data_IF_679939858645
#
_entry.id   IF_679939858645
#
_cell.length_a   1.000
_cell.length_b   1.000
_cell.length_c   1.000
_cell.angle_alpha   90.00
_cell.angle_beta   90.00
_cell.angle_gamma   90.00
#
_symmetry.space_group_name_H-M   'P 1'
#
loop_
_entity.id
_entity.type
_entity.pdbx_description
1 polymer ?
#
# COMPACT_ATOMS: atom_id res chain seq x y z
N UNK A 1 5.87 -2.16 15.84
CA UNK A 1 5.31 -2.36 14.98
C UNK A 1 5.33 -3.52 14.56
N UNK A 2 3.76 -4.01 14.24
CA UNK A 2 3.69 -5.52 14.03
C UNK A 2 3.66 -5.22 11.94
N UNK A 3 3.77 -6.18 11.87
CA UNK A 3 4.11 -6.68 10.12
C UNK A 3 3.64 -7.77 9.83
N UNK A 4 2.83 -7.99 8.96
CA UNK A 4 2.29 -8.95 8.13
C UNK A 4 2.53 -8.70 6.79
N UNK A 5 2.81 -10.23 5.81
CA UNK A 5 3.67 -9.65 4.43
C UNK A 5 2.46 -10.80 3.59
N UNK A 6 1.56 -10.82 2.92
CA UNK A 6 0.82 -11.14 2.18
C UNK A 6 0.46 -11.16 0.94
N UNK A 7 2.14 -11.99 -0.10
CA UNK A 7 1.43 -12.41 -1.42
C UNK A 7 0.01 -12.46 -1.48
N UNK A 8 -0.39 -11.98 -2.81
CA UNK A 8 -1.39 -11.30 -3.68
C UNK A 8 -1.45 -11.58 -5.01
N UNK A 9 -2.48 -11.92 -5.99
CA UNK A 9 -2.29 -11.78 -7.65
C UNK A 9 -1.40 -12.94 -8.01
N UNK A 10 -1.92 -13.27 -9.18
CA UNK A 10 -1.24 -14.25 -10.01
C UNK A 10 0.37 -13.83 -10.20
N UNK A 11 1.19 -12.59 -9.68
CA UNK A 11 2.11 -11.82 -9.70
C UNK A 11 2.85 -12.39 -8.21
N UNK A 12 2.10 -12.89 -7.54
CA UNK A 12 2.69 -12.92 -6.30
C UNK A 12 3.28 -11.95 -5.32
N UNK A 13 2.63 -10.55 -5.91
CA UNK A 13 3.09 -9.23 -5.15
C UNK A 13 2.90 -9.18 -3.55
N UNK A 14 3.88 -8.57 -3.07
CA UNK A 14 3.27 -8.41 -1.24
C UNK A 14 2.54 -7.32 -1.29
N UNK A 15 1.07 -7.37 -0.73
CA UNK A 15 0.69 -6.39 0.44
C UNK A 15 1.38 -6.28 1.76
N UNK A 16 1.47 -5.49 2.01
CA UNK A 16 1.88 -5.54 3.60
C UNK A 16 0.90 -4.91 4.70
N UNK A 17 0.66 -4.92 5.65
CA UNK A 17 -0.02 -5.31 6.47
C UNK A 17 0.59 -4.84 7.82
N UNK A 18 0.20 -3.14 8.16
CA UNK A 18 1.45 -2.38 8.99
C UNK A 18 0.37 -2.05 9.91
N UNK A 19 0.53 -2.72 11.80
CA UNK A 19 0.18 -2.30 12.89
C UNK A 19 0.38 -1.91 13.89
N UNK A 20 0.06 -0.61 14.29
CA UNK A 20 0.29 0.03 15.68
C UNK A 20 0.03 -0.63 16.48
N UNK A 21 1.10 -1.14 17.71
CA UNK A 21 0.76 -1.84 18.81
C UNK A 21 0.23 -1.47 19.52
N UNK A 22 0.25 0.34 20.35
CA UNK A 22 -0.24 1.18 20.82
C UNK A 22 -1.82 0.95 20.68
N UNK A 23 -2.20 1.43 19.43
CA UNK A 23 -4.08 2.22 19.26
C UNK A 23 -4.40 0.23 18.85
N UNK A 24 -3.50 -0.66 17.76
CA UNK A 24 -4.21 -1.64 17.55
C UNK A 24 -4.78 -1.05 15.61
N UNK A 25 -4.64 0.23 15.46
CA UNK A 25 -4.89 0.39 14.06
C UNK A 25 -3.46 0.12 13.03
N UNK A 26 -4.30 0.28 11.91
CA UNK A 26 -3.26 -0.56 10.72
C UNK A 26 -3.77 -0.14 9.58
N UNK A 27 -2.64 -0.31 8.61
CA UNK A 27 -2.91 -0.04 6.57
C UNK A 27 -2.57 -1.39 6.01
N UNK A 28 -3.01 -1.27 4.90
CA UNK A 28 -2.48 -2.08 4.18
C UNK A 28 -1.65 -1.00 3.17
N UNK A 29 -0.22 -1.26 2.83
CA UNK A 29 0.74 -0.79 1.64
C UNK A 29 0.13 -1.90 0.40
N UNK A 30 -0.19 -0.98 -0.54
CA UNK A 30 -0.24 -1.73 -1.73
C UNK A 30 -1.42 -3.26 -2.25
N UNK A 31 -2.68 -3.16 -1.96
CA UNK A 31 -3.23 -4.08 -1.49
C UNK A 31 -4.03 -4.38 -2.99
N UNK A 32 -3.07 -5.10 -3.95
CA UNK A 32 -3.01 -5.19 -4.97
C UNK A 32 -3.91 -6.41 -5.84
N UNK A 33 -4.39 -7.20 -4.91
CA UNK A 33 -5.59 -8.08 -5.45
C UNK A 33 -6.29 -9.13 -4.09
N UNK A 34 -7.28 -10.18 -4.18
CA UNK A 34 -7.59 -11.34 -3.56
C UNK A 34 -7.95 -10.38 -2.35
N UNK A 35 -8.64 -9.23 -1.97
CA UNK A 35 -9.13 -8.58 -1.12
C UNK A 35 -9.82 -9.04 0.05
N UNK A 36 -10.31 -10.53 -0.21
CA UNK A 36 -11.17 -11.43 0.89
C UNK A 36 -10.16 -12.00 1.61
N UNK A 37 -9.09 -12.55 1.05
CA UNK A 37 -7.74 -12.68 2.08
C UNK A 37 -7.29 -11.86 2.76
N UNK A 38 -7.23 -10.78 2.04
CA UNK A 38 -6.41 -9.40 3.10
C UNK A 38 -7.44 -8.86 4.33
N UNK A 39 -9.00 -9.23 4.17
CA UNK A 39 -9.64 -8.58 5.16
C UNK A 39 -9.36 -10.17 6.34
N UNK A 40 -9.48 -11.18 5.68
CA UNK A 40 -9.44 -12.82 6.07
C UNK A 40 -8.06 -12.10 7.35
N UNK A 41 -7.01 -11.71 7.14
CA UNK A 41 -5.98 -12.05 7.40
C UNK A 41 -5.74 -10.32 8.70
N UNK A 42 -6.56 -9.09 8.20
CA UNK A 42 -6.83 -8.43 9.41
C UNK A 42 -7.58 -8.51 10.20
N UNK A 43 -8.81 -9.59 10.45
CA UNK A 43 -9.50 -9.85 11.33
C UNK A 43 -8.79 -10.93 12.38
N UNK A 44 -8.25 -11.89 11.69
CA UNK A 44 -7.44 -12.69 12.54
C UNK A 44 -6.12 -11.82 13.50
N UNK A 45 -5.94 -11.06 12.68
CA UNK A 45 -4.44 -9.99 13.86
C UNK A 45 -5.31 -9.38 14.77
N UNK A 46 -6.82 -8.97 14.64
CA UNK A 46 -7.64 -8.22 15.61
C UNK A 46 -7.88 -6.64 15.48
N UNK A 47 -7.22 -6.42 14.02
CA UNK A 47 -6.65 -5.09 13.96
C UNK A 47 -7.83 -3.72 13.13
N UNK A 48 -7.80 -2.98 13.31
CA UNK A 48 -8.72 -2.05 13.20
C UNK A 48 -7.98 -1.27 11.86
N UNK A 49 -8.82 -1.43 10.26
CA UNK A 49 -7.91 -0.42 8.98
C UNK A 49 -8.65 0.62 9.37
N UNK A 50 -7.25 1.91 9.04
CA UNK A 50 -7.38 2.97 9.16
C UNK A 50 -7.10 3.74 8.11
N UNK A 51 -6.48 2.97 6.57
CA UNK A 51 -6.26 3.83 5.70
C UNK A 51 -5.72 3.02 4.51
N UNK A 52 -5.42 2.72 3.48
CA UNK A 52 -5.08 2.49 2.90
C UNK A 52 -3.31 3.15 2.14
N UNK A 53 -2.15 3.23 1.86
CA UNK A 53 -1.32 3.69 1.52
C UNK A 53 -0.92 2.56 0.27
N UNK A 54 -0.36 3.41 -0.92
CA UNK A 54 -0.20 2.91 -2.09
C UNK A 54 1.39 3.84 -2.93
N UNK A 55 2.20 3.00 -3.16
CA UNK A 55 3.39 3.57 -3.12
C UNK A 55 3.98 3.83 -5.20
N UNK A 56 2.93 3.02 -5.84
CA UNK A 56 2.69 3.22 -7.47
C UNK A 56 1.68 2.74 -7.90
N UNK A 57 0.92 3.21 -9.01
CA UNK A 57 0.58 2.85 -9.97
C UNK A 57 0.14 1.45 -10.65
N UNK A 58 0.93 0.81 -10.55
CA UNK A 58 1.17 -0.38 -11.04
C UNK A 58 -0.36 -1.76 -10.80
N UNK A 59 -0.85 -2.27 -11.42
CA UNK A 59 -1.83 -2.80 -11.21
C UNK A 59 -1.64 -3.95 -9.94
N UNK A 60 -0.37 -4.82 -10.27
CA UNK A 60 -0.30 -5.93 -9.11
C UNK A 60 -0.20 -5.21 -7.49
N UNK A 61 0.53 -3.79 -7.55
CA UNK A 61 0.41 -2.96 -6.27
C UNK A 61 -1.03 -2.19 -5.44
N UNK A 62 -1.96 -2.14 -6.84
CA UNK A 62 -2.74 -1.04 -6.70
C UNK A 62 -4.21 -1.40 -6.98
N UNK A 63 -4.13 -2.93 -7.87
CA UNK A 63 -5.28 -3.57 -8.05
C UNK A 63 -6.76 -3.65 -7.50
N UNK A 64 -6.12 -3.67 -5.68
CA UNK A 64 -6.99 -3.99 -4.62
C UNK A 64 -8.04 -2.67 -4.21
N UNK A 65 -6.96 -1.80 -4.17
CA UNK A 65 -7.13 -0.69 -3.22
C UNK A 65 -8.81 -0.20 -3.49
N UNK A 66 -9.65 0.25 -4.70
CA UNK A 66 -10.55 0.75 -4.59
C UNK A 66 -11.74 -0.11 -4.14
N UNK A 67 -11.56 -1.49 -3.99
CA UNK A 67 -12.41 -2.56 -3.25
C UNK A 67 -12.12 -2.56 -1.38
N UNK A 68 -10.86 -2.22 -1.59
CA UNK A 68 -10.54 -2.12 0.10
C UNK A 68 -10.77 -0.93 0.92
N UNK A 69 -10.92 0.10 -0.03
CA UNK A 69 -11.10 1.44 0.57
C UNK A 69 -12.53 1.67 0.95
N UNK A 70 -13.53 0.91 -0.17
CA UNK A 70 -14.96 0.82 -0.12
C UNK A 70 -15.47 -0.01 0.94
N UNK A 71 -15.08 -1.18 1.17
CA UNK A 71 -15.52 -2.11 2.14
C UNK A 71 -14.86 -1.55 3.66
N UNK A 72 -14.13 -0.89 3.89
CA UNK A 72 -13.58 -0.50 4.97
C UNK A 72 -14.11 0.56 5.60
N UNK A 73 -14.39 1.69 4.29
CA UNK A 73 -14.80 2.98 4.51
C UNK A 73 -13.67 3.80 5.08
N UNK A 74 -12.55 3.71 4.25
CA UNK A 74 -11.06 4.24 4.98
C UNK A 74 -10.57 5.49 3.54
N UNK A 75 -9.72 5.89 3.73
CA UNK A 75 -9.04 7.23 2.66
C UNK A 75 -8.10 6.32 2.25
N UNK A 76 -7.69 6.28 1.07
CA UNK A 76 -6.45 6.16 0.34
C UNK A 76 -5.79 7.55 0.31
N UNK A 77 -4.35 7.38 0.58
CA UNK A 77 -3.37 7.96 0.80
C UNK A 77 -2.03 7.65 0.07
N UNK A 78 -1.50 8.52 -1.12
CA UNK A 78 -0.73 8.29 -2.43
C UNK A 78 -1.86 7.59 -3.26
N UNK A 79 -0.81 7.07 -4.36
CA UNK A 79 0.54 7.73 -4.58
C UNK A 79 0.92 9.22 -4.95
N UNK A 80 2.06 9.58 -5.84
CA UNK A 80 2.17 10.68 -5.95
C UNK A 80 1.30 11.00 -6.80
N UNK A 81 0.58 12.59 -8.02
CA UNK A 81 0.01 12.44 -8.97
C UNK A 81 0.56 12.05 -9.99
N UNK A 82 2.30 12.14 -10.24
CA UNK A 82 2.54 11.78 -11.12
C UNK A 82 1.98 9.92 -11.74
N UNK A 83 1.48 9.57 -10.92
CA UNK A 83 0.90 8.20 -10.89
C UNK A 83 -0.48 8.26 -11.31
N UNK A 84 -0.89 9.46 -11.80
CA UNK A 84 -2.62 9.30 -12.26
C UNK A 84 -2.86 8.85 -13.52
N UNK A 85 -1.71 8.78 -14.30
CA UNK A 85 -2.24 8.05 -15.79
C UNK A 85 -2.17 6.35 -15.64
N UNK A 86 -1.40 5.60 -14.62
CA UNK A 86 -1.00 4.66 -14.25
C UNK A 86 -2.68 3.61 -13.78
N UNK A 87 -3.27 4.75 -13.08
CA UNK A 87 -4.25 4.94 -11.81
C UNK A 87 -5.54 4.90 -12.94
N UNK A 88 -5.05 5.51 -13.75
CA UNK A 88 -6.73 5.83 -14.34
C UNK A 88 -6.31 4.35 -15.96
N UNK A 89 -5.77 4.05 -15.69
CA UNK A 89 -6.33 2.37 -16.67
C UNK A 89 -6.53 1.14 -15.98
N UNK A 90 -6.40 1.35 -14.44
CA UNK A 90 -6.68 -0.35 -13.63
C UNK A 90 -7.43 -0.96 -14.42
N UNK A 91 -8.80 -0.58 -14.37
CA UNK A 91 -10.20 -1.40 -15.31
C UNK A 91 -9.23 -2.02 -16.41
N UNK A 92 -8.92 -1.56 -17.31
CA UNK A 92 -8.20 -2.32 -18.91
C UNK A 92 -7.34 -2.51 -18.02
N UNK A 93 -6.51 -2.64 -17.57
CA UNK A 93 -5.04 -4.10 -16.73
C UNK A 93 -5.85 -4.58 -16.22
N UNK A 94 -6.66 -4.49 -15.44
CA UNK A 94 -7.74 -5.70 -14.82
C UNK A 94 -8.06 -6.47 -15.51
N UNK A 95 -8.62 -6.46 -16.90
CA UNK A 95 -9.52 -7.46 -17.35
C UNK A 95 -8.01 -7.91 -18.50
N UNK A 96 -6.67 -7.24 -18.99
CA UNK A 96 -5.82 -7.83 -19.52
C UNK A 96 -4.97 -8.99 -18.67
N UNK A 97 -4.93 -8.42 -17.76
CA UNK A 97 -4.17 -9.98 -16.54
C UNK A 97 -4.97 -10.21 -15.59
N UNK A 98 -5.87 -10.52 -15.98
CA UNK A 98 -6.29 -11.59 -14.52
C UNK A 98 -6.83 -10.97 -13.67
N UNK A 99 -6.76 -9.87 -13.19
CA UNK A 99 -6.77 -9.11 -11.56
C UNK A 99 -8.17 -8.39 -11.42
N UNK A 100 -9.36 -9.88 -10.94
CA UNK A 100 -10.60 -9.18 -11.21
C UNK A 100 -11.13 -8.02 -10.36
N UNK A 101 -12.00 -7.34 -10.15
CA UNK A 101 -12.24 -6.06 -9.04
C UNK A 101 -11.14 -4.85 -9.37
N UNK A 102 -10.26 -5.14 -10.15
CA UNK A 102 -9.40 -3.73 -10.40
C UNK A 102 -9.89 -2.45 -10.94
N UNK A 103 -10.04 -1.26 -10.60
CA UNK A 103 -10.21 -0.47 -11.28
C UNK A 103 -10.01 1.00 -10.26
N UNK A 104 -10.07 1.37 -10.85
CA UNK A 104 -9.66 3.13 -10.80
C UNK A 104 -10.02 3.65 -9.48
N UNK A 105 -9.32 4.33 -8.87
CA UNK A 105 -9.63 5.14 -7.56
C UNK A 105 -9.01 6.57 -7.65
N UNK A 106 -9.75 7.18 -6.85
CA UNK A 106 -8.95 9.25 -6.65
C UNK A 106 -8.26 8.80 -5.33
N UNK A 107 -7.37 9.10 -5.10
CA UNK A 107 -6.83 8.89 -3.77
C UNK A 107 -7.67 10.52 -2.80
N UNK A 108 -7.59 10.01 -1.28
CA UNK A 108 -7.99 11.15 -0.88
C UNK A 108 -7.17 12.37 -0.45
N UNK A 109 -5.51 11.78 -0.48
CA UNK A 109 -4.43 12.75 -0.38
C UNK A 109 -3.21 12.23 -1.59
N UNK A 110 -3.01 12.87 -2.24
CA UNK A 110 -1.53 12.56 -2.79
C UNK A 110 -0.48 13.21 -1.95
N UNK A 111 0.48 12.24 -2.00
CA UNK A 111 1.85 12.20 -1.97
C UNK A 111 3.14 12.66 -2.53
N UNK A 112 3.35 13.73 -1.75
CA UNK A 112 4.49 14.12 -2.26
C UNK A 112 5.96 14.31 -1.60
N UNK A 113 7.45 14.01 -2.05
CA UNK A 113 8.46 13.48 -0.96
C UNK A 113 8.57 15.17 0.22
N UNK A 114 8.86 14.15 1.44
CA UNK A 114 8.58 15.30 2.97
C UNK A 114 7.11 14.92 3.54
N UNK A 115 6.22 14.53 2.72
CA UNK A 115 5.00 14.23 3.54
C UNK A 115 5.37 13.79 4.40
N UNK A 116 4.42 13.09 5.34
CA UNK A 116 4.53 12.34 6.13
C UNK A 116 2.95 11.79 6.61
N UNK A 117 3.01 10.00 6.56
CA UNK A 117 1.39 9.45 6.64
C UNK A 117 1.41 8.85 8.26
N UNK A 118 0.69 9.21 9.07
CA UNK A 118 0.57 8.37 10.08
C UNK A 118 -0.40 6.88 10.14
N UNK A 119 -0.33 6.35 11.04
CA UNK A 119 -0.93 4.93 11.22
C UNK A 119 -1.13 4.71 12.46
N UNK A 120 -2.02 4.83 13.22
CA UNK A 120 -2.18 5.48 14.95
C UNK A 120 -1.15 5.95 15.28
N UNK A 121 -0.18 5.41 16.37
CA UNK A 121 0.86 6.88 16.72
C UNK A 121 2.08 6.87 15.84
N UNK A 122 2.66 5.56 14.80
CA UNK A 122 3.17 5.88 14.29
C UNK A 122 3.57 6.30 13.40
N UNK A 123 4.52 6.78 12.69
CA UNK A 123 5.01 7.97 11.47
C UNK A 123 5.80 7.75 10.85
N UNK A 124 5.70 7.49 9.56
CA UNK A 124 6.12 7.54 8.07
C UNK A 124 6.67 8.72 7.44
N UNK A 125 7.94 8.75 6.90
CA UNK A 125 7.82 10.23 5.86
C UNK A 125 7.92 9.61 4.46
N UNK A 126 7.52 10.44 3.85
CA UNK A 126 7.35 10.09 2.47
C UNK A 126 8.49 10.09 1.59
N UNK A 127 9.15 9.71 0.63
CA UNK A 127 9.69 9.93 -0.27
C UNK A 127 9.96 9.85 -1.65
N UNK A 128 9.72 10.61 -2.54
CA UNK A 128 9.65 10.63 -3.93
C UNK A 128 10.04 10.05 -4.35
N UNK A 129 10.53 8.76 -5.61
CA UNK A 129 11.46 8.06 -5.82
C UNK A 129 11.16 7.72 -7.19
N UNK A 130 11.36 8.51 -8.18
CA UNK A 130 10.93 8.34 -9.44
C UNK A 130 11.91 7.22 -9.87
N UNK A 131 11.65 6.59 -11.07
CA UNK A 131 12.94 5.59 -11.74
C UNK A 131 11.87 4.15 -12.38
N UNK A 132 11.61 3.31 -10.61
CA UNK A 132 10.51 2.46 -11.39
C UNK A 132 9.29 2.83 -12.09
N UNK A 133 8.01 3.86 -11.47
CA UNK A 133 7.61 4.44 -12.25
C UNK A 133 7.60 6.28 -11.97
N UNK A 134 7.16 7.07 -12.41
CA UNK A 134 7.60 8.08 -12.31
C UNK A 134 6.45 9.50 -10.88
N UNK A 135 6.07 8.21 -10.26
CA UNK A 135 5.15 9.17 -9.19
C UNK A 135 5.31 7.84 -8.13
N UNK A 136 6.64 7.08 -8.26
CA UNK A 136 6.88 6.01 -6.97
C UNK A 136 7.24 7.07 -5.80
N UNK A 137 6.10 6.42 -4.59
CA UNK A 137 6.95 7.31 -3.38
C UNK A 137 6.86 5.66 -2.18
N UNK A 138 8.26 6.25 -0.97
CA UNK A 138 8.45 5.76 -0.10
C UNK A 138 7.74 5.63 1.21
N UNK A 139 7.43 4.58 1.51
CA UNK A 139 6.87 4.77 3.33
C UNK A 139 8.34 4.84 4.30
N UNK A 140 9.26 5.30 4.86
CA UNK A 140 10.44 5.17 5.68
C UNK A 140 10.34 5.83 7.14
N UNK A 141 10.50 4.85 7.94
CA UNK A 141 10.91 4.82 9.53
C UNK A 141 11.74 4.34 9.71
N UNK A 142 12.68 6.10 10.36
CA UNK A 142 13.59 5.85 10.82
C UNK A 142 13.53 5.12 12.27
N UNK A 143 12.59 5.26 12.93
CA UNK A 143 12.16 4.72 14.37
C UNK A 143 11.92 2.69 14.06
N UNK A 144 11.40 2.36 13.87
CA UNK A 144 11.64 1.55 13.05
C UNK A 144 12.44 0.91 12.60
N UNK A 145 13.17 1.55 11.59
CA UNK A 145 14.28 0.73 10.54
C UNK A 145 13.67 0.59 9.39
N UNK A 146 12.64 0.41 9.44
CA UNK A 146 11.87 -0.23 7.43
C UNK A 146 11.43 0.95 6.91
N UNK A 147 11.12 0.73 5.24
CA UNK A 147 11.10 1.30 4.55
C UNK A 147 9.97 0.26 3.60
N UNK A 148 8.53 1.12 3.34
CA UNK A 148 8.08 0.04 2.36
C UNK A 148 8.44 1.01 0.72
N UNK A 149 8.73 0.13 0.21
CA UNK A 149 9.24 0.50 -1.35
C UNK A 149 8.34 0.12 -3.05
N UNK A 150 7.13 -0.86 -2.33
CA UNK A 150 6.16 -1.86 -2.62
C UNK A 150 6.94 -2.89 -2.20
N UNK A 151 7.89 -3.66 -1.98
CA UNK A 151 8.69 -4.59 -0.78
C UNK A 151 8.56 -3.77 0.23
N UNK A 152 9.51 -4.45 1.08
CA UNK A 152 9.77 -3.84 2.38
C UNK A 152 10.91 -4.57 2.57
N UNK A 153 11.73 -2.99 3.42
CA UNK A 153 12.84 -3.09 3.49
C UNK A 153 13.73 -2.87 5.05
N UNK A 154 14.44 -3.73 5.54
CA UNK A 154 14.58 -3.66 7.01
C UNK A 154 15.93 -2.94 7.05
N UNK A 155 16.39 -1.85 7.72
CA UNK A 155 17.65 -1.30 8.08
C UNK A 155 18.32 -2.65 8.89
N UNK A 156 19.73 -2.73 7.78
CA UNK A 156 20.50 -3.72 8.16
C UNK A 156 20.29 -5.03 7.91
N UNK A 157 19.41 -5.00 7.11
CA UNK A 157 19.15 -6.46 5.82
C UNK A 157 18.88 -6.15 4.62
N UNK A 158 19.50 -5.14 4.34
CA UNK A 158 18.98 -4.45 3.02
C UNK A 158 20.06 -5.20 2.19
N UNK A 159 20.99 -5.36 2.49
CA UNK A 159 21.85 -6.29 1.22
C UNK A 159 21.76 -7.56 0.98
N UNK A 160 20.56 -8.42 2.06
CA UNK A 160 20.15 -9.89 1.96
C UNK A 160 18.72 -9.29 0.89
N UNK A 161 18.03 -8.20 0.57
CA UNK A 161 16.98 -8.57 -0.28
C UNK A 161 17.13 -8.26 -1.47
#
# INVERSE_FOLDING_TARGET
>A
MKLAIIPVTPFQQNCSLVICPATNRAAFVDPGGEVDRLFEVLQKRGATLEKVLVTHGHIDHCGGVAEVAERAGVPIEGPHPDESFWIDQLDHQGQMFGVPGARRFTPDRWLHGGDEVTVGDMRFEVRHCPGHTPGHVIFASTQFGVAFVGDVLFQGSIGST
#
